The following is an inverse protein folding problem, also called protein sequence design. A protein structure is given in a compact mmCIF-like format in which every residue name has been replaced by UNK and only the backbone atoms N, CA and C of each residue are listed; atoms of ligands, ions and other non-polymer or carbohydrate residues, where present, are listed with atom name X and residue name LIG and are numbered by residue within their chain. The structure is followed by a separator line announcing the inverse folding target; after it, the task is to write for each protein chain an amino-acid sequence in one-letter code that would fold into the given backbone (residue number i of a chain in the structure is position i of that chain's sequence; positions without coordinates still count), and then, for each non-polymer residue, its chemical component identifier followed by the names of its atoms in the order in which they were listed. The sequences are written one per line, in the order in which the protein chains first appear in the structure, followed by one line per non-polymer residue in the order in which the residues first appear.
data_IF_091782371235
#
_entry.id   IF_091782371235
#
_cell.length_a   1.000
_cell.length_b   1.000
_cell.length_c   1.000
_cell.angle_alpha   90.00
_cell.angle_beta   90.00
_cell.angle_gamma   90.00
#
_symmetry.space_group_name_H-M   'P 1'
#
loop_
_entity.id
_entity.type
_entity.pdbx_description
1 polymer ?
#
# COMPACT_ATOMS: atom_id res chain seq x y z
N UNK A 1 4.86 47.32 -4.92
CA UNK A 1 3.86 46.13 -5.03
C UNK A 1 3.32 46.50 -3.30
N UNK A 2 2.45 46.54 -3.18
CA UNK A 2 1.19 47.24 -1.95
C UNK A 2 0.75 45.24 -1.88
N UNK A 3 1.34 44.67 -0.43
CA UNK A 3 1.06 43.44 0.15
C UNK A 3 -0.55 43.61 0.10
N UNK A 4 -1.64 43.77 -0.39
CA UNK A 4 -3.04 43.70 0.34
C UNK A 4 -3.33 42.33 1.58
N UNK A 5 -3.00 42.80 2.40
CA UNK A 5 -3.14 41.52 4.14
C UNK A 5 -5.07 41.24 4.00
N UNK A 6 -5.10 40.27 3.05
CA UNK A 6 -6.76 39.79 3.13
C UNK A 6 -7.10 39.55 4.66
N UNK A 7 -7.76 40.54 5.33
CA UNK A 7 -8.85 39.94 6.54
C UNK A 7 -9.46 38.80 6.61
N UNK A 8 -9.05 37.79 7.75
CA UNK A 8 -9.86 36.73 7.49
C UNK A 8 -11.27 36.83 7.61
N UNK A 9 -11.80 36.59 7.26
CA UNK A 9 -13.63 36.44 7.40
C UNK A 9 -14.28 35.07 7.93
N UNK A 10 -15.23 35.61 9.25
CA UNK A 10 -15.08 34.36 10.24
C UNK A 10 -16.65 34.37 9.91
N UNK A 11 -17.71 33.36 9.79
CA UNK A 11 -18.92 33.39 9.63
C UNK A 11 -19.67 32.24 10.21
N UNK A 12 -20.21 32.09 11.20
CA UNK A 12 -21.16 31.28 12.03
C UNK A 12 -22.21 30.51 10.78
N UNK A 13 -22.45 29.61 11.08
CA UNK A 13 -22.95 28.71 9.82
C UNK A 13 -24.15 27.21 10.73
N UNK A 14 -24.88 27.04 10.13
CA UNK A 14 -25.82 26.86 11.04
C UNK A 14 -26.45 26.56 12.26
N UNK A 15 -27.56 25.49 12.45
CA UNK A 15 -28.21 25.98 14.25
C UNK A 15 -27.45 26.41 14.97
N UNK A 16 -27.86 26.98 16.13
CA UNK A 16 -27.05 27.96 17.08
C UNK A 16 -26.88 26.83 18.17
N UNK A 17 -27.72 25.30 17.94
CA UNK A 17 -27.52 24.08 19.18
C UNK A 17 -25.89 23.88 18.59
N UNK A 18 -25.13 24.13 17.14
CA UNK A 18 -23.83 23.83 16.80
C UNK A 18 -22.75 24.50 17.00
N UNK A 19 -22.96 25.71 17.40
CA UNK A 19 -22.27 26.84 17.39
C UNK A 19 -20.92 26.72 16.79
N UNK A 20 -21.36 26.48 15.42
CA UNK A 20 -20.25 26.13 14.72
C UNK A 20 -19.64 27.70 13.57
N UNK A 21 -18.31 28.23 13.79
CA UNK A 21 -18.62 29.01 13.48
C UNK A 21 -16.69 28.72 12.52
N UNK A 22 -16.93 29.26 11.10
CA UNK A 22 -15.99 29.05 9.89
C UNK A 22 -15.16 30.38 9.55
N UNK A 23 -14.42 30.19 9.21
CA UNK A 23 -13.04 31.28 9.48
C UNK A 23 -12.02 30.70 8.15
N UNK A 24 -12.05 31.10 7.17
CA UNK A 24 -11.69 31.37 5.84
C UNK A 24 -10.68 32.79 5.02
N UNK A 25 -9.26 32.25 4.59
CA UNK A 25 -8.87 33.93 4.21
C UNK A 25 -9.54 34.30 2.88
N UNK A 26 -10.14 33.12 2.28
CA UNK A 26 -11.31 34.45 1.05
C UNK A 26 -12.55 33.76 1.78
N UNK A 27 -13.45 34.60 1.27
CA UNK A 27 -15.23 34.68 1.43
C UNK A 27 -15.41 33.25 0.14
N UNK A 28 -16.46 32.51 1.07
CA UNK A 28 -16.53 31.57 1.02
C UNK A 28 -18.10 32.05 -0.55
N UNK A 29 -17.75 30.73 -1.26
CA UNK A 29 -18.99 31.25 -2.34
C UNK A 29 -20.46 30.80 -1.69
N UNK A 30 -21.39 31.74 -2.07
CA UNK A 30 -22.52 31.49 -1.69
C UNK A 30 -22.84 30.01 -1.59
N UNK A 31 -22.75 29.60 -2.91
CA UNK A 31 -22.98 27.73 -3.14
C UNK A 31 -22.06 27.33 -1.58
N UNK A 32 -20.97 27.05 -1.27
CA UNK A 32 -20.39 26.70 -0.52
C UNK A 32 -21.20 26.54 0.65
N UNK A 33 -21.08 27.97 0.90
CA UNK A 33 -22.14 28.46 2.40
C UNK A 33 -23.51 27.82 2.74
N UNK A 34 -24.06 27.63 1.27
CA UNK A 34 -25.44 26.59 1.44
C UNK A 34 -25.28 24.87 1.41
N UNK A 35 -24.09 24.56 1.27
CA UNK A 35 -23.60 22.82 1.15
C UNK A 35 -23.22 23.05 2.75
N UNK A 36 -22.51 23.75 2.79
CA UNK A 36 -21.73 23.92 4.84
C UNK A 36 -23.36 23.67 5.82
N UNK A 37 -24.09 24.86 5.39
CA UNK A 37 -25.63 24.84 6.26
C UNK A 37 -26.21 23.34 5.95
N UNK A 38 -26.30 22.89 5.10
CA UNK A 38 -27.22 21.40 4.98
C UNK A 38 -26.70 20.87 5.60
N UNK A 39 -25.36 20.53 5.66
CA UNK A 39 -24.75 19.47 6.86
C UNK A 39 -24.91 19.95 8.50
N UNK A 40 -24.36 21.26 8.30
CA UNK A 40 -24.82 21.61 9.68
C UNK A 40 -26.15 21.18 10.10
N UNK A 41 -27.17 21.44 9.56
CA UNK A 41 -28.70 21.21 9.90
C UNK A 41 -29.31 19.68 9.96
N UNK A 42 -28.15 19.09 9.32
CA UNK A 42 -28.63 17.37 9.51
C UNK A 42 -27.46 16.75 10.20
N UNK A 43 -26.48 17.45 10.84
CA UNK A 43 -26.24 16.82 11.94
C UNK A 43 -26.87 17.37 13.31
N UNK A 44 -27.11 19.04 13.24
CA UNK A 44 -28.20 19.39 14.35
C UNK A 44 -29.40 18.73 14.20
N UNK A 45 -30.33 18.09 13.06
CA UNK A 45 -31.07 17.15 13.64
C UNK A 45 -30.79 15.99 13.78
N UNK A 46 -29.93 14.93 13.80
CA UNK A 46 -29.27 14.07 14.37
C UNK A 46 -29.35 13.72 15.45
N UNK A 47 -28.67 14.85 16.54
CA UNK A 47 -27.91 15.74 17.52
C UNK A 47 -28.96 15.92 18.14
N UNK A 48 -30.50 16.44 17.60
CA UNK A 48 -31.58 16.86 18.29
C UNK A 48 -32.18 15.51 19.00
N UNK A 49 -32.64 14.79 18.04
CA UNK A 49 -33.29 13.45 17.82
C UNK A 49 -32.40 12.45 18.64
N UNK A 50 -31.16 12.64 19.93
CA UNK A 50 -30.19 11.74 20.55
C UNK A 50 -29.83 10.49 19.36
N UNK A 51 -29.57 10.37 18.01
CA UNK A 51 -29.47 9.69 17.31
C UNK A 51 -27.58 9.79 16.82
N UNK A 52 -26.84 8.90 18.00
CA UNK A 52 -25.73 9.11 18.26
C UNK A 52 -25.01 7.88 17.48
N UNK A 53 -25.44 7.36 16.11
CA UNK A 53 -24.95 6.51 15.26
C UNK A 53 -23.91 6.48 14.41
N UNK A 54 -23.65 5.63 13.51
CA UNK A 54 -22.34 5.97 12.57
C UNK A 54 -22.87 6.55 11.37
N UNK A 55 -23.89 7.11 11.27
CA UNK A 55 -24.28 7.97 10.70
C UNK A 55 -23.80 9.80 10.29
N UNK A 56 -24.08 9.97 11.53
CA UNK A 56 -23.51 10.71 12.45
C UNK A 56 -22.02 11.79 12.34
N UNK A 57 -21.30 10.53 12.64
CA UNK A 57 -19.96 11.05 12.16
C UNK A 57 -19.78 11.09 10.73
N UNK A 58 -20.23 9.95 9.95
CA UNK A 58 -20.39 10.20 8.51
C UNK A 58 -21.02 11.66 8.16
N UNK A 59 -21.87 12.22 8.74
CA UNK A 59 -21.89 13.63 8.76
C UNK A 59 -21.10 14.52 8.90
N UNK A 60 -20.51 14.28 9.94
CA UNK A 60 -19.73 15.45 10.84
C UNK A 60 -18.16 15.30 9.72
N UNK A 61 -17.98 13.95 9.46
CA UNK A 61 -16.76 14.26 8.48
C UNK A 61 -16.84 14.73 7.52
N UNK A 62 -17.93 14.60 6.68
CA UNK A 62 -18.14 14.85 5.00
C UNK A 62 -18.57 17.29 5.54
N UNK A 63 -18.73 17.19 6.71
CA UNK A 63 -19.05 18.93 7.13
C UNK A 63 -17.19 19.24 6.85
N UNK A 64 -16.73 18.78 8.12
CA UNK A 64 -15.52 18.97 8.08
C UNK A 64 -14.87 18.96 6.73
N UNK A 65 -14.48 17.85 6.16
CA UNK A 65 -13.98 17.61 4.78
C UNK A 65 -14.17 18.94 3.84
N UNK A 66 -15.85 19.34 3.20
CA UNK A 66 -15.62 20.19 2.72
C UNK A 66 -15.51 21.44 3.35
N UNK A 67 -15.50 21.90 4.75
CA UNK A 67 -14.92 22.98 5.01
C UNK A 67 -13.16 22.92 4.52
N UNK A 68 -12.58 22.45 4.81
CA UNK A 68 -11.76 22.41 4.55
C UNK A 68 -11.05 22.59 3.33
N UNK A 69 -11.79 21.39 2.64
CA UNK A 69 -11.45 21.70 0.65
C UNK A 69 -11.70 23.12 0.33
N UNK A 70 -12.75 24.01 0.85
CA UNK A 70 -12.99 25.18 0.53
C UNK A 70 -11.77 26.06 1.06
N UNK A 71 -10.97 25.68 1.97
CA UNK A 71 -10.11 26.76 2.58
C UNK A 71 -10.28 26.83 3.86
N UNK A 72 -11.11 26.73 4.30
CA UNK A 72 -11.77 27.28 5.99
C UNK A 72 -11.18 26.18 6.85
N UNK A 73 -11.14 27.08 7.97
CA UNK A 73 -11.00 26.80 9.73
C UNK A 73 -12.75 26.41 9.89
N UNK A 74 -12.23 26.01 11.30
CA UNK A 74 -13.72 26.05 12.00
C UNK A 74 -13.26 26.05 13.63
N UNK A 75 -14.19 26.03 14.16
CA UNK A 75 -14.25 26.33 15.94
C UNK A 75 -15.82 26.18 16.28
N UNK A 76 -16.08 24.99 17.23
CA UNK A 76 -17.15 24.83 18.00
C UNK A 76 -16.93 24.86 19.46
N UNK A 77 -18.00 25.32 19.65
CA UNK A 77 -18.30 24.73 21.49
C UNK A 77 -18.77 24.17 21.51
N UNK A 78 -19.54 23.23 21.19
CA UNK A 78 -20.80 21.59 21.54
C UNK A 78 -19.65 20.64 21.20
N UNK A 79 -19.75 19.98 22.32
CA UNK A 79 -19.08 18.63 22.54
C UNK A 79 -19.46 17.61 21.50
N UNK A 80 -20.71 17.25 21.41
CA UNK A 80 -20.98 16.46 19.92
C UNK A 80 -19.75 16.61 18.93
N UNK A 81 -19.58 17.94 18.53
CA UNK A 81 -18.99 17.86 17.36
C UNK A 81 -17.57 17.95 17.80
N UNK A 82 -17.47 18.53 18.96
CA UNK A 82 -15.74 18.15 19.52
C UNK A 82 -15.39 16.87 19.24
N UNK A 83 -16.28 15.99 19.84
CA UNK A 83 -16.49 14.63 20.28
C UNK A 83 -15.92 13.79 18.71
N UNK A 84 -15.72 14.29 17.76
CA UNK A 84 -15.26 14.06 16.35
C UNK A 84 -14.03 13.95 16.27
N UNK A 85 -12.72 14.74 17.43
CA UNK A 85 -11.79 14.58 17.29
C UNK A 85 -10.93 12.72 18.01
N UNK A 86 -11.71 11.55 17.62
CA UNK A 86 -10.99 10.62 17.16
C UNK A 86 -11.13 10.60 15.94
N UNK A 87 -9.99 10.98 14.81
CA UNK A 87 -9.01 11.19 13.84
C UNK A 87 -7.94 12.61 13.31
N UNK A 88 -7.31 13.11 14.44
CA UNK A 88 -6.58 14.22 14.07
C UNK A 88 -5.57 14.49 15.00
N UNK A 89 -5.07 13.46 15.53
CA UNK A 89 -3.86 13.09 16.44
C UNK A 89 -3.78 12.22 17.37
N UNK A 90 -4.72 10.95 17.08
CA UNK A 90 -4.04 9.79 17.43
C UNK A 90 -3.45 9.21 16.19
N UNK A 91 -2.19 9.55 15.75
CA UNK A 91 -1.64 9.10 15.19
C UNK A 91 -1.82 7.29 14.87
N UNK A 92 -2.98 7.04 14.02
CA UNK A 92 -3.47 5.85 13.75
C UNK A 92 -1.99 4.92 13.81
N UNK A 93 -2.15 3.84 14.68
CA UNK A 93 -0.91 2.72 14.94
C UNK A 93 -1.04 2.14 13.80
N UNK A 94 -0.26 2.62 12.96
CA UNK A 94 0.04 2.53 11.48
C UNK A 94 0.69 0.29 11.73
N UNK A 95 1.43 0.71 12.52
CA UNK A 95 1.42 -0.97 12.94
C UNK A 95 0.48 -1.87 13.34
N UNK A 96 -0.42 -1.36 14.11
CA UNK A 96 -1.74 -2.38 14.42
C UNK A 96 -2.63 -2.17 13.13
N UNK A 97 -2.32 -1.19 12.26
CA UNK A 97 -3.18 -1.51 11.40
C UNK A 97 -2.69 -2.54 10.14
N UNK A 98 -1.25 -2.65 10.05
CA UNK A 98 -0.92 -4.03 9.56
C UNK A 98 -0.92 -5.25 10.27
N UNK A 99 -1.32 -5.15 11.29
CA UNK A 99 -0.92 -6.32 11.79
C UNK A 99 -2.47 -6.97 12.15
N UNK A 100 -3.20 -5.93 12.05
CA UNK A 100 -4.50 -6.01 11.77
C UNK A 100 -4.41 -7.26 10.54
N UNK A 101 -4.74 -6.89 9.11
CA UNK A 101 -4.49 -6.80 7.79
C UNK A 101 -3.59 -8.58 8.16
N UNK A 102 -2.83 -8.76 9.05
CA UNK A 102 -1.89 -9.73 9.17
C UNK A 102 -2.52 -10.85 9.82
N UNK A 103 -3.14 -10.71 10.90
CA UNK A 103 -3.95 -11.37 11.72
C UNK A 103 -4.70 -11.72 11.36
N UNK A 104 -6.16 -11.13 11.03
CA UNK A 104 -6.82 -11.47 9.34
C UNK A 104 -6.80 -12.94 8.78
N UNK A 105 -5.14 -13.09 8.57
CA UNK A 105 -5.01 -14.10 7.72
C UNK A 105 -4.12 -15.27 8.85
N UNK A 106 -4.38 -15.25 9.36
CA UNK A 106 -3.25 -16.31 10.90
C UNK A 106 -2.13 -15.80 10.70
N UNK A 107 -1.23 -15.34 10.21
CA UNK A 107 -0.33 -14.90 10.35
C UNK A 107 0.70 -16.21 9.41
N UNK A 108 -0.31 -16.11 8.16
CA UNK A 108 0.09 -16.92 7.35
C UNK A 108 -0.41 -16.49 5.91
N UNK A 109 0.95 -16.81 5.01
CA UNK A 109 0.80 -15.99 3.36
C UNK A 109 -0.19 -16.75 2.99
N UNK A 110 -1.37 -15.87 2.67
CA UNK A 110 -2.48 -15.47 1.40
C UNK A 110 -2.04 -16.78 0.33
N UNK A 111 -2.95 -17.53 -0.35
CA UNK A 111 -2.82 -17.40 -2.50
C UNK A 111 -2.15 -16.71 -2.85
N UNK A 112 -3.49 -15.66 -2.42
CA UNK A 112 -3.41 -14.09 -3.36
C UNK A 112 -2.25 -12.86 -2.81
N UNK A 113 -0.99 -13.59 -2.75
CA UNK A 113 -0.03 -12.80 -1.66
C UNK A 113 0.35 -11.63 -1.95
N UNK A 114 -0.42 -11.31 -3.45
CA UNK A 114 0.07 -10.32 -4.15
C UNK A 114 -0.98 -8.83 -3.95
N UNK A 115 -2.24 -8.93 -4.07
CA UNK A 115 -2.91 -8.21 -3.02
C UNK A 115 -2.70 -7.99 -1.37
N UNK A 116 -2.63 -8.76 -0.81
CA UNK A 116 -2.06 -8.97 0.51
C UNK A 116 -1.04 -8.30 0.65
N UNK A 117 0.15 -8.11 0.37
CA UNK A 117 1.50 -7.52 -0.05
C UNK A 117 1.31 -6.04 -0.37
N UNK A 118 0.09 -5.92 -0.99
CA UNK A 118 -0.24 -4.34 -1.42
C UNK A 118 -0.47 -3.85 -0.76
N UNK A 119 -1.99 -3.79 -0.24
CA UNK A 119 -2.82 -3.44 1.19
C UNK A 119 -1.68 -3.23 2.13
N UNK A 120 -0.74 -3.95 2.63
CA UNK A 120 0.43 -4.03 4.26
C UNK A 120 1.14 -2.72 3.32
N UNK A 121 1.60 -3.15 2.30
CA UNK A 121 2.70 -1.91 1.71
C UNK A 121 1.57 -0.48 1.51
N UNK A 122 1.12 -0.39 1.06
CA UNK A 122 -0.16 1.09 1.18
C UNK A 122 0.38 2.14 2.38
N UNK A 123 0.09 0.59 3.54
CA UNK A 123 0.30 1.97 4.86
C UNK A 123 1.52 1.57 5.61
N UNK A 124 2.50 1.07 4.84
CA UNK A 124 3.68 0.76 5.46
C UNK A 124 4.67 1.49 5.05
N UNK A 125 4.19 2.11 3.73
CA UNK A 125 5.17 3.47 2.76
C UNK A 125 5.19 4.68 3.63
N UNK A 126 4.34 5.09 4.61
CA UNK A 126 3.44 6.00 5.65
C UNK A 126 4.56 5.80 7.05
N UNK A 127 5.07 4.91 7.30
CA UNK A 127 5.65 4.40 8.46
C UNK A 127 7.36 4.98 8.43
N UNK A 128 7.78 5.28 9.72
CA UNK A 128 8.61 5.43 10.01
C UNK A 128 9.80 4.65 10.46
N UNK A 129 11.06 4.66 9.87
CA UNK A 129 12.08 3.35 10.26
C UNK A 129 11.72 3.01 11.79
N UNK A 130 11.49 3.80 12.87
CA UNK A 130 11.12 2.77 14.18
C UNK A 130 9.92 2.12 14.53
N UNK A 131 8.68 2.78 13.79
CA UNK A 131 7.58 2.18 13.17
C UNK A 131 7.62 0.61 12.26
N UNK A 132 8.42 0.92 11.40
CA UNK A 132 9.46 -0.71 10.27
C UNK A 132 9.72 -1.73 10.97
N UNK A 133 10.53 -1.02 12.22
CA UNK A 133 11.61 -2.10 12.96
C UNK A 133 10.47 -2.99 14.28
N UNK A 134 9.40 -2.03 14.61
CA UNK A 134 8.14 -2.69 15.22
C UNK A 134 7.61 -3.73 15.02
N UNK A 135 7.31 -2.68 13.59
CA UNK A 135 6.98 -4.00 12.40
C UNK A 135 6.93 -5.83 12.43
N UNK A 136 8.49 -5.32 11.59
CA UNK A 136 9.46 -6.28 11.70
C UNK A 136 9.57 -7.23 12.94
N UNK A 137 9.56 -7.11 14.41
CA UNK A 137 9.41 -7.65 15.43
C UNK A 137 8.02 -8.39 15.67
N UNK A 138 7.10 -8.07 15.30
CA UNK A 138 5.84 -8.20 15.53
C UNK A 138 5.37 -9.58 14.52
N UNK A 139 6.42 -9.29 13.31
CA UNK A 139 5.47 -10.49 12.08
C UNK A 139 6.64 -11.81 12.41
N UNK A 140 6.48 -12.60 12.03
CA UNK A 140 6.47 -14.15 11.25
C UNK A 140 7.55 -13.85 10.66
N UNK A 141 8.97 -14.65 10.79
CA UNK A 141 10.21 -14.56 9.32
C UNK A 141 9.73 -14.63 8.29
N UNK A 142 8.29 -15.94 7.82
CA UNK A 142 7.86 -15.81 6.79
C UNK A 142 7.13 -14.90 6.01
N UNK A 143 6.37 -14.12 6.92
CA UNK A 143 5.42 -13.20 6.86
C UNK A 143 6.56 -11.97 6.12
N UNK A 144 7.47 -11.46 7.31
CA UNK A 144 8.38 -10.72 6.75
C UNK A 144 9.24 -11.11 5.55
N UNK A 145 9.31 -11.84 5.45
CA UNK A 145 10.26 -12.50 3.72
C UNK A 145 9.23 -12.24 2.82
N UNK A 146 8.13 -12.60 2.76
CA UNK A 146 7.12 -12.33 1.57
C UNK A 146 6.58 -11.23 1.43
N UNK A 147 6.61 -10.14 2.55
CA UNK A 147 6.57 -8.90 2.48
C UNK A 147 7.74 -7.72 1.62
N UNK A 148 9.42 -8.32 2.07
CA UNK A 148 10.46 -7.64 1.31
C UNK A 148 10.31 -8.49 0.03
N UNK A 149 9.75 -10.14 -0.29
CA UNK A 149 9.69 -10.25 -1.74
C UNK A 149 8.57 -8.97 -2.72
N UNK A 150 7.56 -8.96 -1.70
CA UNK A 150 6.64 -8.15 -2.50
C UNK A 150 7.41 -6.75 -3.39
N UNK A 151 8.50 -6.79 -2.66
CA UNK A 151 8.91 -5.58 -3.00
C UNK A 151 10.33 -5.30 -4.26
N UNK A 152 10.87 -6.94 -3.89
CA UNK A 152 11.81 -7.27 -5.26
C UNK A 152 11.42 -7.17 -6.65
N UNK A 153 11.99 -6.89 -7.03
CA UNK A 153 11.55 -6.90 -9.05
C UNK A 153 10.72 -8.49 -9.19
N UNK A 154 9.99 -8.80 -9.94
CA UNK A 154 9.70 -9.83 -10.12
C UNK A 154 10.64 -10.12 -11.44
N UNK A 155 11.23 -11.52 -11.73
CA UNK A 155 11.28 -12.30 -12.24
C UNK A 155 11.07 -13.52 -12.70
N UNK A 156 10.92 -14.61 -13.87
CA UNK A 156 10.50 -15.74 -13.71
C UNK A 156 11.56 -16.76 -12.41
N UNK A 157 12.72 -16.15 -12.35
CA UNK A 157 13.56 -16.73 -11.59
C UNK A 157 13.69 -17.07 -10.15
N UNK A 158 13.05 -15.62 -10.14
CA UNK A 158 12.62 -15.34 -8.48
C UNK A 158 11.67 -16.16 -7.69
N UNK A 159 11.65 -17.23 -7.20
CA UNK A 159 10.55 -17.55 -6.34
C UNK A 159 10.81 -17.92 -4.89
N UNK A 160 9.98 -17.51 -3.77
CA UNK A 160 10.27 -17.28 -2.79
C UNK A 160 10.05 -18.63 -1.92
N UNK A 161 11.16 -19.44 -1.38
CA UNK A 161 10.48 -20.59 -0.77
C UNK A 161 10.86 -20.70 1.13
N UNK A 162 9.88 -20.33 1.68
CA UNK A 162 9.55 -20.30 2.85
C UNK A 162 10.63 -18.63 3.35
N UNK A 163 11.72 -18.32 4.10
CA UNK A 163 12.03 -17.47 3.60
C UNK A 163 13.54 -16.86 2.90
N UNK A 164 13.99 -17.64 1.78
CA UNK A 164 14.62 -17.59 0.94
C UNK A 164 14.02 -17.31 -0.86
N UNK A 165 15.15 -16.97 -1.31
CA UNK A 165 15.08 -16.86 -2.51
C UNK A 165 16.83 -17.14 -3.25
N UNK A 166 16.46 -18.47 -3.81
CA UNK A 166 17.33 -19.52 -4.26
C UNK A 166 17.95 -19.63 -3.06
N UNK A 167 19.69 -18.96 -3.04
CA UNK A 167 20.41 -19.61 -1.94
C UNK A 167 20.39 -18.17 -0.60
N UNK A 168 19.64 -17.13 -1.06
CA UNK A 168 19.51 -15.33 -0.46
C UNK A 168 18.31 -15.58 0.82
N UNK A 169 19.14 -15.49 1.82
CA UNK A 169 17.65 -15.12 3.10
C UNK A 169 17.34 -14.28 3.05
N UNK A 170 16.70 -13.55 2.68
CA UNK A 170 15.49 -12.83 2.68
C UNK A 170 15.22 -11.91 3.92
N UNK A 171 14.68 -12.49 4.80
CA UNK A 171 13.86 -12.32 6.07
C UNK A 171 14.84 -11.09 7.42
N UNK A 172 16.13 -10.65 6.55
CA UNK A 172 16.56 -10.19 7.58
C UNK A 172 16.92 -8.80 7.11
N UNK A 173 16.14 -8.69 5.43
CA UNK A 173 16.42 -7.45 4.60
C UNK A 173 15.88 -6.53 4.84
N UNK A 174 15.58 -4.86 4.93
CA UNK A 174 14.86 -3.65 5.15
C UNK A 174 13.89 -3.64 3.92
N UNK A 175 12.10 -3.72 4.42
CA UNK A 175 11.07 -3.90 4.08
C UNK A 175 11.35 -2.78 2.62
N UNK A 176 11.83 -1.14 2.79
CA UNK A 176 11.96 -0.18 2.13
C UNK A 176 13.86 0.41 1.78
N UNK A 177 14.23 -0.65 1.23
CA UNK A 177 16.05 -0.45 0.90
C UNK A 177 16.49 1.58 0.53
N UNK A 178 17.62 1.50 1.39
CA UNK A 178 18.11 3.01 1.12
C UNK A 178 18.93 1.78 -0.54
N UNK A 179 19.25 3.36 -1.45
CA UNK A 179 19.62 3.49 -2.38
C UNK A 179 21.22 3.33 -2.26
N UNK A 180 21.83 2.90 -2.69
CA UNK A 180 23.54 3.07 -2.52
C UNK A 180 23.93 4.33 -3.63
N UNK A 181 24.42 5.25 -3.19
CA UNK A 181 25.02 6.29 -3.77
C UNK A 181 26.10 5.93 -4.60
N UNK A 182 26.95 5.32 -4.34
CA UNK A 182 27.83 4.64 -5.69
C UNK A 182 27.37 3.15 -5.71
N UNK A 183 27.01 2.92 -7.51
CA UNK A 183 26.86 2.11 -7.42
C UNK A 183 27.53 1.09 -8.30
N UNK A 184 27.19 -0.23 -7.68
CA UNK A 184 28.42 -1.60 -8.03
C UNK A 184 28.13 -1.82 -9.39
N UNK A 185 29.78 -2.31 -10.09
CA UNK A 185 29.49 -2.34 -11.50
C UNK A 185 28.75 -3.56 -12.27
N UNK A 186 28.01 -4.30 -11.20
CA UNK A 186 27.16 -5.09 -11.91
C UNK A 186 25.82 -4.49 -12.14
N UNK A 187 25.64 -3.71 -10.96
CA UNK A 187 24.27 -2.79 -11.21
C UNK A 187 24.50 -2.05 -11.98
N UNK A 188 25.53 -1.24 -12.65
CA UNK A 188 25.23 0.08 -13.65
C UNK A 188 25.74 -1.12 -15.11
N UNK A 189 25.79 -2.09 -15.27
CA UNK A 189 25.95 -2.56 -16.58
C UNK A 189 24.68 -3.26 -17.27
N UNK A 190 23.91 -3.91 -16.08
CA UNK A 190 22.89 -3.96 -16.26
C UNK A 190 21.13 -3.21 -15.89
N UNK A 191 22.08 -1.65 -15.91
CA UNK A 191 20.89 -0.74 -15.98
C UNK A 191 19.61 -1.00 -14.61
N UNK A 192 20.20 -1.30 -13.59
CA UNK A 192 18.76 -1.57 -12.62
C UNK A 192 19.56 -0.69 -11.11
N UNK A 193 18.70 -0.31 -10.47
CA UNK A 193 19.29 0.36 -9.13
C UNK A 193 19.56 -0.59 -8.22
N UNK A 194 20.68 0.33 -7.27
CA UNK A 194 21.69 -1.02 -6.52
C UNK A 194 21.37 -0.49 -5.04
N UNK A 195 20.29 -1.10 -4.57
CA UNK A 195 20.07 -1.25 -3.17
C UNK A 195 20.84 -1.50 -1.92
N UNK A 196 20.68 -1.52 -0.76
CA UNK A 196 20.96 -2.06 0.24
C UNK A 196 20.31 -3.52 0.62
N UNK A 197 20.66 -4.71 1.15
CA UNK A 197 19.75 -5.26 1.84
C UNK A 197 19.56 -4.48 3.32
N UNK A 198 20.60 -4.51 4.19
CA UNK A 198 20.37 -3.64 5.23
C UNK A 198 21.30 -2.96 6.01
N UNK A 199 21.43 -2.22 6.80
CA UNK A 199 22.64 -1.45 6.91
C UNK A 199 23.64 -2.46 7.58
N UNK A 200 25.10 -2.11 7.03
CA UNK A 200 26.20 -3.17 7.18
C UNK A 200 26.53 -3.88 6.24
N UNK A 201 25.47 -4.19 5.32
CA UNK A 201 26.03 -5.09 4.46
C UNK A 201 26.70 -4.75 2.96
N UNK A 202 27.56 -5.73 2.81
CA UNK A 202 28.77 -5.00 1.94
C UNK A 202 28.14 -5.87 0.29
N UNK A 203 27.09 -6.46 0.08
CA UNK A 203 26.48 -6.88 -0.82
C UNK A 203 24.76 -5.97 -1.18
N UNK A 204 24.93 -5.42 -2.25
CA UNK A 204 23.62 -5.08 -2.59
C UNK A 204 22.54 -6.53 -2.93
N UNK A 205 21.48 -5.90 -2.69
CA UNK A 205 20.23 -6.64 -3.40
C UNK A 205 20.38 -7.55 -4.45
N UNK A 206 20.96 -7.33 -5.52
CA UNK A 206 20.39 -7.64 -7.02
C UNK A 206 22.04 -8.83 -7.25
N UNK A 207 22.71 -7.93 -6.34
CA UNK A 207 24.26 -8.83 -6.36
C UNK A 207 24.17 -10.10 -5.38
N UNK A 208 23.22 -10.08 -4.11
CA UNK A 208 23.13 -11.29 -3.56
C UNK A 208 21.69 -12.04 -3.83
N UNK A 209 20.81 -11.69 -4.91
CA UNK A 209 19.61 -12.51 -5.62
C UNK A 209 20.62 -13.26 -6.77
N UNK A 210 21.55 -12.82 -7.48
CA UNK A 210 22.31 -13.19 -8.40
C UNK A 210 23.87 -14.15 -7.93
N UNK A 211 24.08 -14.14 -6.82
CA UNK A 211 25.11 -14.85 -6.13
C UNK A 211 26.27 -13.91 -6.60
N UNK A 212 26.46 -13.22 -7.22
CA UNK A 212 27.38 -12.27 -7.65
C UNK A 212 28.63 -11.44 -6.43
N UNK A 213 29.62 -11.62 -6.73
CA UNK A 213 30.93 -10.72 -5.97
C UNK A 213 29.98 -9.25 -6.16
N UNK A 214 30.14 -8.25 -5.53
CA UNK A 214 29.52 -6.70 -5.45
C UNK A 214 30.70 -6.24 -5.36
N UNK A 215 31.24 -5.81 -6.18
CA UNK A 215 32.58 -4.49 -6.61
C UNK A 215 31.95 -3.60 -6.65
N UNK A 216 31.94 -3.53 -5.55
CA UNK A 216 31.69 -1.73 -4.76
C UNK A 216 32.92 -0.79 -5.08
N UNK A 217 33.21 0.23 -6.12
CA UNK A 217 34.05 1.70 -5.61
C UNK A 217 33.85 2.03 -4.33
N UNK A 218 33.78 1.67 -3.34
CA UNK A 218 34.10 2.07 -2.00
C UNK A 218 35.50 3.02 -2.51
N UNK A 219 35.08 4.51 -2.75
CA UNK A 219 35.90 5.25 -2.22
C UNK A 219 36.51 5.21 -0.71
N UNK A 220 36.79 4.17 -0.90
CA UNK A 220 37.99 3.57 0.37
C UNK A 220 39.33 4.74 -0.38
N UNK A 221 40.34 5.33 0.26
CA UNK A 221 41.47 6.27 -0.77
C UNK A 221 42.30 5.03 -0.89
N UNK A 222 42.28 4.85 -2.08
CA UNK A 222 43.96 3.95 -2.70
C UNK A 222 44.76 4.29 -1.61
N UNK A 223 45.00 3.60 -0.66
CA UNK A 223 46.33 3.59 -0.25
C UNK A 223 47.01 3.43 -1.10
N UNK A 224 48.39 4.18 -0.81
CA UNK A 224 49.36 4.74 -2.10
C UNK A 224 49.67 2.88 -1.95
N UNK A 225 49.63 2.13 -3.18
CA UNK A 225 50.31 1.35 -3.49
C UNK A 225 51.74 1.66 -2.99
N UNK A 226 52.15 1.45 -1.91
CA UNK A 226 53.74 1.58 -1.43
C UNK A 226 54.30 -0.31 -2.51
N UNK A 227 55.23 1.03 -2.96
CA UNK A 227 56.06 -0.17 -4.30
C UNK A 227 57.43 -0.59 -3.01
N UNK A 228 56.35 -1.76 -2.84
CA UNK A 228 57.27 -3.00 -2.59
C UNK A 228 57.67 -3.59 -3.41
N UNK A 229 58.81 -3.21 -3.86
CA UNK A 229 60.20 -4.31 -4.67
C UNK A 229 60.39 -5.97 -4.01
N UNK A 230 60.04 -6.90 -4.64
CA UNK A 230 61.15 -7.59 -4.48
C UNK A 230 61.32 -8.90 -3.07
N UNK A 231 60.71 -10.07 -2.92
CA UNK A 231 61.06 -11.17 -3.56
C UNK A 231 60.50 -12.38 -2.82
N UNK A 232 60.50 -13.69 -3.87
CA UNK A 232 60.77 -14.96 -3.31
C UNK A 232 60.18 -15.41 -3.59
N UNK A 233 60.12 -16.39 -5.01
CA UNK A 233 59.51 -17.64 -5.38
C UNK A 233 59.44 -19.06 -4.73
N UNK A 234 58.43 -19.24 -4.33
CA UNK A 234 58.30 -21.00 -4.10
C UNK A 234 56.92 -21.31 -4.82
N UNK A 235 57.64 -22.27 -6.03
CA UNK A 235 57.07 -22.99 -6.83
C UNK A 235 55.57 -23.85 -5.69
N UNK A 236 54.60 -23.92 -6.51
CA UNK A 236 53.76 -25.04 -6.23
C UNK A 236 52.84 -25.63 -7.50
N UNK A 237 52.95 -26.88 -7.27
CA UNK A 237 51.95 -27.71 -8.67
C UNK A 237 51.22 -27.29 -9.17
N UNK A 238 50.88 -27.11 -10.45
CA UNK A 238 49.60 -27.19 -11.48
C UNK A 238 49.07 -28.23 -11.41
N UNK A 239 47.55 -28.38 -10.61
CA UNK A 239 46.88 -29.65 -11.32
C UNK A 239 45.94 -28.78 -12.37
N UNK A 240 45.74 -28.96 -13.14
CA UNK A 240 45.01 -29.25 -14.47
C UNK A 240 43.32 -29.27 -14.02
N UNK A 241 42.48 -28.78 -14.06
CA UNK A 241 40.92 -29.13 -14.40
C UNK A 241 40.63 -29.34 -15.68
N UNK A 242 39.76 -30.87 -15.43
CA UNK A 242 39.25 -31.52 -16.30
C UNK A 242 38.00 -30.61 -16.47
N UNK A 243 37.53 -30.05 -18.18
CA UNK A 243 36.69 -29.77 -18.52
C UNK A 243 35.26 -30.70 -18.50
N UNK A 244 34.73 -30.91 -18.19
CA UNK A 244 33.60 -31.94 -17.78
C UNK A 244 32.17 -31.07 -18.62
N UNK A 245 32.18 -31.73 -20.28
CA UNK A 245 31.18 -31.13 -21.03
C UNK A 245 29.53 -31.37 -20.88
N UNK A 246 28.85 -29.85 -19.78
CA UNK A 246 27.60 -30.68 -19.77
C UNK A 246 26.72 -30.04 -21.05
N UNK A 247 26.22 -31.01 -21.95
CA UNK A 247 25.63 -30.17 -23.21
C UNK A 247 24.52 -31.97 -23.54
N UNK A 248 23.54 -31.94 -22.95
CA UNK A 248 22.19 -32.28 -23.11
C UNK A 248 21.14 -32.35 -22.82
N UNK A 249 21.24 -32.26 -20.81
CA UNK A 249 19.57 -32.18 -20.47
C UNK A 249 19.07 -30.29 -20.30
N UNK A 250 18.80 -30.33 -22.09
CA UNK A 250 17.94 -29.00 -21.62
C UNK A 250 16.87 -29.14 -22.78
N UNK A 251 16.70 -30.12 -23.36
CA UNK A 251 15.22 -30.55 -24.12
C UNK A 251 13.96 -31.09 -23.23
N UNK A 252 13.95 -31.25 -21.98
CA UNK A 252 13.21 -32.67 -22.01
C UNK A 252 12.08 -31.09 -21.03
N UNK A 253 12.99 -30.60 -20.20
CA UNK A 253 12.13 -29.60 -19.26
C UNK A 253 11.20 -28.47 -20.26
N UNK A 254 11.71 -28.15 -21.37
CA UNK A 254 10.61 -27.28 -22.20
C UNK A 254 9.00 -27.35 -22.46
N UNK A 255 9.23 -28.90 -22.96
CA UNK A 255 7.91 -29.76 -23.24
C UNK A 255 6.94 -29.87 -22.34
N UNK A 256 7.76 -29.71 -20.93
CA UNK A 256 6.38 -29.90 -19.71
C UNK A 256 5.81 -28.55 -19.63
N UNK A 257 6.95 -27.84 -19.09
CA UNK A 257 6.05 -26.09 -19.43
C UNK A 257 5.47 -26.01 -20.36
N UNK A 258 4.70 -26.00 -21.63
CA UNK A 258 4.22 -25.99 -22.32
C UNK A 258 2.74 -26.35 -22.25
N UNK A 259 2.90 -27.93 -21.71
CA UNK A 259 1.49 -28.56 -20.98
C UNK A 259 0.85 -27.38 -20.06
N UNK A 260 1.73 -27.34 -19.56
CA UNK A 260 1.05 -26.34 -17.92
C UNK A 260 0.60 -24.99 -18.75
N UNK A 261 0.82 -24.31 -19.34
CA UNK A 261 0.46 -23.14 -19.90
C UNK A 261 -1.05 -23.20 -20.59
N UNK A 262 -1.36 -24.37 -21.70
CA UNK A 262 -2.13 -24.77 -22.15
C UNK A 262 -3.58 -24.98 -21.24
N UNK A 263 -3.33 -25.92 -19.75
CA UNK A 263 -4.35 -25.86 -18.73
C UNK A 263 -4.62 -24.57 -18.33
N UNK A 264 -3.95 -23.85 -17.39
CA UNK A 264 -4.30 -22.76 -17.14
C UNK A 264 -5.04 -21.68 -18.21
N UNK A 265 -4.71 -21.75 -19.34
CA UNK A 265 -5.49 -20.83 -20.41
C UNK A 265 -6.89 -21.74 -20.11
N UNK A 266 -7.02 -23.01 -20.28
CA UNK A 266 -8.51 -23.46 -20.33
C UNK A 266 -9.43 -22.88 -18.83
N UNK A 267 -8.55 -23.41 -17.81
CA UNK A 267 -9.28 -22.58 -16.45
C UNK A 267 -9.49 -21.34 -16.36
N UNK A 268 -8.61 -20.70 -17.09
CA UNK A 268 -8.90 -19.10 -17.06
C UNK A 268 -10.40 -18.83 -18.20
N UNK A 269 -10.61 -19.42 -19.88
CA UNK A 269 -11.74 -19.18 -19.73
C UNK A 269 -12.67 -19.41 -19.31
N UNK A 270 -13.22 -20.84 -18.83
CA UNK A 270 -13.94 -21.56 -17.44
C UNK A 270 -14.10 -20.18 -17.08
N UNK A 271 -13.34 -19.78 -16.21
CA UNK A 271 -13.62 -18.76 -15.14
C UNK A 271 -13.89 -17.70 -15.61
N UNK A 272 -13.23 -17.19 -16.96
CA UNK A 272 -14.92 -15.71 -17.81
C UNK A 272 -15.87 -16.28 -17.76
N UNK A 273 -16.20 -17.28 -18.34
CA UNK A 273 -17.35 -17.83 -18.89
C UNK A 273 -18.15 -17.64 -17.38
N UNK A 274 -17.86 -17.93 -16.65
CA UNK A 274 -18.65 -18.49 -15.32
C UNK A 274 -18.98 -17.12 -14.50
N UNK A 275 -17.94 -16.07 -14.63
CA UNK A 275 -18.14 -14.70 -14.28
C UNK A 275 -19.20 -13.75 -15.54
N UNK A 276 -18.91 -14.19 -16.87
CA UNK A 276 -20.38 -13.69 -17.53
C UNK A 276 -21.26 -14.34 -17.39
N UNK A 277 -21.68 -15.30 -16.91
CA UNK A 277 -23.09 -15.75 -16.78
C UNK A 277 -23.43 -15.17 -14.92
N UNK A 278 -22.58 -15.04 -14.06
CA UNK A 278 -22.77 -14.43 -13.12
C UNK A 278 -23.56 -12.94 -13.19
N UNK A 279 -22.79 -12.26 -13.83
CA UNK A 279 -22.82 -11.17 -14.65
C UNK A 279 -24.21 -10.69 -14.96
N UNK A 280 -24.83 -12.03 -16.09
CA UNK A 280 -25.70 -11.90 -16.28
C UNK A 280 -27.16 -12.06 -15.41
N UNK A 281 -26.56 -13.05 -14.48
CA UNK A 281 -27.92 -13.64 -13.32
C UNK A 281 -28.03 -12.32 -12.72
N UNK A 282 -27.15 -11.42 -12.33
CA UNK A 282 -27.13 -9.89 -11.35
C UNK A 282 -27.81 -9.14 -12.00
N UNK A 283 -27.72 -9.12 -13.12
CA UNK A 283 -29.02 -8.12 -14.36
C UNK A 283 -30.34 -8.57 -14.18
N UNK A 284 -30.08 -9.76 -14.18
CA UNK A 284 -32.09 -10.29 -14.23
C UNK A 284 -32.22 -9.93 -12.70
N UNK A 285 -31.63 -10.79 -11.86
CA UNK A 285 -32.38 -9.71 -10.57
C UNK A 285 -32.48 -8.55 -10.47
N UNK A 286 -31.49 -8.15 -10.58
CA UNK A 286 -31.64 -6.20 -10.32
C UNK A 286 -33.17 -5.76 -11.04
N UNK A 287 -33.42 -6.11 -12.27
CA UNK A 287 -34.41 -6.01 -13.25
C UNK A 287 -35.79 -6.56 -12.49
N UNK A 288 -35.94 -7.38 -12.09
CA UNK A 288 -36.79 -8.02 -10.97
C UNK A 288 -36.65 -7.23 -9.71
N UNK A 289 -36.29 -7.27 -9.07
CA UNK A 289 -36.29 -5.90 -8.02
C UNK A 289 -36.67 -4.71 -8.33
N UNK A 290 -36.56 -4.34 -9.80
CA UNK A 290 -36.70 -3.19 -9.95
C UNK A 290 -38.20 -3.04 -10.29
N UNK A 291 -38.77 -3.70 -11.22
CA UNK A 291 -40.06 -4.43 -11.20
C UNK A 291 -40.74 -4.59 -10.11
N UNK A 292 -40.65 -5.41 -8.82
CA UNK A 292 -41.32 -5.57 -7.43
C UNK A 292 -41.28 -4.10 -6.77
N UNK A 293 -40.50 -2.93 -6.96
CA UNK A 293 -40.59 -2.15 -6.42
C UNK A 293 -41.92 -0.88 -7.04
N UNK A 294 -41.73 -1.08 -8.21
CA UNK A 294 -42.49 -0.50 -9.23
C UNK A 294 -43.85 -0.70 -8.83
N UNK A 295 -44.22 -2.11 -8.57
CA UNK A 295 -45.21 -2.27 -8.44
C UNK A 295 -45.88 -2.05 -6.66
N UNK A 296 -45.25 -2.53 -5.83
CA UNK A 296 -45.15 -2.02 -4.79
C UNK A 296 -45.70 -0.51 -4.37
N UNK A 297 -45.13 0.67 -5.63
CA UNK A 297 -45.30 1.74 -5.36
C UNK A 297 -46.42 1.90 -5.90
N UNK A 298 -47.43 1.16 -7.07
CA UNK A 298 -48.09 1.36 -7.07
C UNK A 298 -49.56 1.16 -6.42
N UNK A 299 -49.19 -0.04 -5.95
CA UNK A 299 -49.94 -0.24 -4.70
C UNK A 299 -50.32 0.60 -3.76
N UNK A 300 -49.15 1.27 -3.25
CA UNK A 300 -49.30 2.11 -1.90
C UNK A 300 -49.95 3.62 -2.27
N UNK A 301 -50.12 4.11 -3.82
CA UNK A 301 -50.56 5.01 -4.20
C UNK A 301 -52.31 5.15 -3.92
N UNK A 302 -52.49 3.45 -4.92
CA UNK A 302 -54.35 3.67 -4.49
C UNK A 302 -54.75 3.79 -2.96
N UNK A 303 -53.69 3.43 -2.20
CA UNK A 303 -54.34 3.82 -0.65
C UNK A 303 -54.55 4.81 -0.08
N UNK A 304 -53.92 5.58 -0.52
CA UNK A 304 -54.40 7.34 -0.24
C UNK A 304 -55.31 7.90 -1.03
N UNK A 305 -55.90 7.22 -2.14
CA UNK A 305 -57.50 7.70 -2.50
C UNK A 305 -58.45 6.98 -2.40
N UNK A 306 -58.37 6.03 -1.64
CA UNK A 306 -59.77 5.66 -1.04
C UNK A 306 -60.23 6.17 0.46
N UNK A 307 -59.37 7.41 0.97
CA UNK A 307 -60.34 8.32 2.05
C UNK A 307 -60.63 9.45 1.70
#
# INVERSE_FOLDING_TARGET
MTMTTSTPSTVTVGPSLLSLSVTTSDPLSPLALEVISLYANAVASKVRNNEMDASLDALKDKLFDFITREGGTWVTTNSVLQQSSHTAGDKQDLVSQVMAIVVDNEHVVPSDSNDWARRIMAVAKDMTSDEVAVLKSRCSPSVWAALVFSNIRSTPARVLNGVMVGKTKISDWDLFPTLITLMCGNCVRKSHPCLLQYIGVLKCRECALFQLSCPKNFGAPRRPSRASSSETTVDVPTVSPQVISRSTIKKRKQTECVKSVEDINGEVASLRDALETGVCDMKKLRREFMEAMTSLHACTGNIMQCK
#
